data_IF_133081071613
#
_entry.id   IF_133081071613
#
_cell.length_a   1.000
_cell.length_b   1.000
_cell.length_c   1.000
_cell.angle_alpha   90.00
_cell.angle_beta   90.00
_cell.angle_gamma   90.00
#
_symmetry.space_group_name_H-M   'P 1'
#
loop_
_entity.id
_entity.type
_entity.pdbx_description
1 polymer ?
#
# COMPACT_ATOMS: atom_id res chain seq x y z
N UNK A 1 16.78 -8.91 9.68
CA UNK A 1 17.35 -8.36 8.83
C UNK A 1 16.26 -7.71 7.29
N UNK A 2 16.75 -6.39 7.01
CA UNK A 2 16.09 -5.37 6.72
C UNK A 2 14.52 -5.04 7.42
N UNK A 3 14.00 -5.63 8.00
CA UNK A 3 12.54 -5.12 8.96
C UNK A 3 13.09 -4.82 10.25
N UNK A 4 13.72 -5.49 10.41
CA UNK A 4 14.48 -5.08 12.00
C UNK A 4 15.34 -3.58 11.83
N UNK A 5 15.75 -3.49 10.54
CA UNK A 5 16.73 -2.48 10.32
C UNK A 5 16.15 -1.08 10.32
N UNK A 6 14.92 -1.12 9.34
CA UNK A 6 13.93 -0.37 9.18
C UNK A 6 13.33 0.04 10.79
N UNK A 7 13.09 -0.85 11.53
CA UNK A 7 12.36 -0.53 13.00
C UNK A 7 13.62 -0.02 13.72
N UNK A 8 14.56 -0.33 13.93
CA UNK A 8 15.66 0.29 14.52
C UNK A 8 15.98 1.53 14.28
N UNK A 9 15.93 1.79 12.51
CA UNK A 9 16.76 3.62 11.86
C UNK A 9 14.92 4.36 12.51
N UNK A 10 13.82 3.59 12.72
CA UNK A 10 12.19 4.38 12.69
C UNK A 10 12.64 5.13 13.76
N UNK A 11 13.20 3.71 15.39
CA UNK A 11 12.88 4.41 16.66
C UNK A 11 14.11 5.54 16.62
N UNK A 12 15.25 5.26 16.12
CA UNK A 12 16.36 6.32 16.09
C UNK A 12 15.91 7.49 15.51
N UNK A 13 15.00 7.85 14.78
CA UNK A 13 14.19 9.49 14.17
C UNK A 13 12.98 9.65 14.84
N UNK A 14 12.65 8.48 15.65
CA UNK A 14 11.44 9.24 16.63
C UNK A 14 10.25 8.87 16.26
N UNK A 15 9.83 8.15 14.66
CA UNK A 15 9.31 7.38 14.15
C UNK A 15 9.16 6.02 14.40
N UNK A 16 7.65 5.55 13.88
CA UNK A 16 7.47 4.14 14.04
C UNK A 16 6.95 3.03 12.70
N UNK A 17 7.38 1.73 12.92
CA UNK A 17 7.08 1.15 11.74
C UNK A 17 5.76 0.82 12.01
N UNK A 18 4.46 0.78 10.81
CA UNK A 18 3.07 0.25 11.00
C UNK A 18 2.81 -0.60 9.75
N UNK A 19 2.99 -2.20 10.21
CA UNK A 19 3.10 -3.41 9.61
C UNK A 19 1.32 -3.51 8.84
N UNK A 20 1.16 -3.64 7.74
CA UNK A 20 0.09 -4.21 6.97
C UNK A 20 0.07 -5.62 6.74
N UNK A 21 -1.30 -6.25 6.48
CA UNK A 21 -1.76 -7.68 6.11
C UNK A 21 -0.64 -8.07 4.93
N UNK A 22 0.24 -9.01 4.94
CA UNK A 22 1.06 -10.01 3.33
C UNK A 22 0.21 -9.77 2.14
N UNK A 23 -1.23 -10.10 2.46
CA UNK A 23 -1.80 -10.48 1.34
C UNK A 23 -3.17 -9.28 0.82
N UNK A 24 -2.69 -7.88 1.41
CA UNK A 24 -3.33 -6.54 1.27
C UNK A 24 -3.16 -6.42 -0.28
N UNK A 25 -4.07 -6.84 -1.04
CA UNK A 25 -3.79 -6.17 -2.76
C UNK A 25 -3.27 -4.79 -3.19
N UNK A 26 -2.55 -4.83 -2.87
CA UNK A 26 -1.84 -3.02 -2.71
C UNK A 26 -1.75 -2.85 -4.39
N UNK A 27 -1.12 -3.39 -5.35
CA UNK A 27 -0.93 -3.37 -6.79
C UNK A 27 -2.20 -3.42 -7.57
N UNK A 28 -3.15 -4.45 -7.27
CA UNK A 28 -4.12 -4.49 -8.09
C UNK A 28 -5.90 -3.63 -8.04
N UNK A 29 -5.45 -3.03 -6.69
CA UNK A 29 -6.69 -1.94 -5.87
C UNK A 29 -6.51 -0.74 -6.73
N UNK A 30 -7.26 -0.16 -7.00
CA UNK A 30 -7.23 1.26 -7.72
C UNK A 30 -7.07 2.00 -6.55
N UNK A 31 -5.95 3.14 -6.12
CA UNK A 31 -6.14 4.09 -5.19
C UNK A 31 -6.74 4.97 -5.46
N UNK A 32 -7.44 5.12 -5.98
CA UNK A 32 -9.08 6.41 -6.46
C UNK A 32 -10.16 6.20 -6.29
N UNK A 33 -10.18 4.72 -6.67
CA UNK A 33 -12.08 4.66 -6.54
C UNK A 33 -12.35 2.67 -6.32
N UNK A 34 -10.87 2.01 -5.38
CA UNK A 34 -10.74 0.85 -4.89
C UNK A 34 -11.32 -0.39 -5.61
N UNK A 35 -11.47 -0.55 -7.36
CA UNK A 35 -11.77 -1.25 -7.80
C UNK A 35 -10.25 -2.19 -7.96
N UNK A 36 -10.20 -3.62 -7.87
CA UNK A 36 -9.74 -4.58 -7.47
C UNK A 36 -9.23 -5.13 -9.24
N UNK A 37 -8.23 -5.31 -9.46
CA UNK A 37 -8.10 -6.06 -11.16
C UNK A 37 -7.60 -7.24 -10.57
N UNK A 38 -8.31 -8.38 -10.51
CA UNK A 38 -7.98 -9.80 -10.48
C UNK A 38 -6.71 -10.29 -11.14
N UNK A 39 -7.03 -10.04 -12.59
CA UNK A 39 -6.12 -10.58 -13.41
C UNK A 39 -4.70 -9.80 -14.04
N UNK A 40 -4.13 -8.89 -12.97
CA UNK A 40 -2.95 -7.73 -13.13
C UNK A 40 -1.94 -8.92 -12.68
N UNK A 41 -1.12 -8.46 -13.96
CA UNK A 41 0.08 -9.79 -14.11
C UNK A 41 1.07 -8.62 -13.46
N UNK A 42 2.24 -9.65 -12.88
CA UNK A 42 3.64 -8.94 -13.07
C UNK A 42 4.47 -8.08 -14.02
N UNK A 43 3.74 -8.67 -15.40
CA UNK A 43 4.47 -8.00 -16.06
C UNK A 43 3.94 -6.65 -16.52
N UNK A 44 2.67 -6.40 -15.83
CA UNK A 44 1.39 -5.34 -16.11
C UNK A 44 1.98 -4.03 -15.54
N UNK A 45 3.26 -3.38 -16.18
CA UNK A 45 4.09 -1.82 -15.42
C UNK A 45 2.71 -1.07 -15.36
N UNK A 46 2.06 -1.03 -16.07
CA UNK A 46 0.86 0.39 -16.10
C UNK A 46 -0.29 -0.59 -16.83
N UNK A 47 -1.41 0.10 -16.18
CA UNK A 47 -2.81 -0.50 -16.71
C UNK A 47 -3.91 0.59 -16.01
N UNK A 48 -5.29 0.59 -16.96
CA UNK A 48 -6.02 1.20 -16.35
C UNK A 48 -7.20 0.94 -15.96
N UNK A 49 -7.92 1.68 -14.68
CA UNK A 49 -8.83 1.24 -14.03
C UNK A 49 -10.04 1.42 -15.06
N UNK A 50 -10.74 -0.20 -14.82
CA UNK A 50 -11.88 0.12 -15.54
C UNK A 50 -13.26 0.49 -14.77
N UNK A 51 -13.37 1.18 -14.17
CA UNK A 51 -14.40 1.93 -12.80
C UNK A 51 -14.07 3.95 -13.29
N UNK A 52 -13.24 3.80 -12.88
CA UNK A 52 -12.91 5.66 -13.29
C UNK A 52 -11.87 5.37 -14.01
N UNK A 53 -11.55 4.87 -15.39
CA UNK A 53 -10.41 5.44 -16.18
C UNK A 53 -9.28 6.25 -15.96
N UNK A 54 -8.88 5.79 -14.95
CA UNK A 54 -7.65 6.49 -14.45
C UNK A 54 -6.44 5.29 -14.88
N UNK A 55 -5.27 5.80 -15.16
CA UNK A 55 -3.82 5.24 -15.36
C UNK A 55 -3.06 5.01 -14.48
N UNK A 56 -2.75 3.89 -14.04
CA UNK A 56 -1.90 3.57 -12.93
C UNK A 56 -0.15 3.00 -13.28
N UNK A 57 0.85 3.85 -12.80
CA UNK A 57 1.46 2.93 -12.96
C UNK A 57 1.60 1.54 -11.49
N UNK A 58 1.85 0.80 -12.22
CA UNK A 58 1.71 -0.86 -10.62
C UNK A 58 2.75 -0.30 -9.34
N UNK A 59 3.69 0.17 -8.94
CA UNK A 59 4.43 0.23 -8.15
C UNK A 59 3.89 1.77 -7.49
N UNK A 60 3.74 2.45 -8.23
CA UNK A 60 3.21 4.00 -7.51
C UNK A 60 1.86 3.38 -6.87
N UNK A 61 1.11 3.00 -7.42
CA UNK A 61 -0.51 2.71 -7.29
C UNK A 61 -0.21 2.16 -5.90
N UNK A 62 0.54 1.10 -5.69
CA UNK A 62 0.40 -0.18 -4.55
C UNK A 62 1.44 0.96 -3.57
N UNK A 63 2.02 1.85 -3.64
CA UNK A 63 2.64 2.64 -2.94
C UNK A 63 1.99 3.45 -1.92
N UNK A 64 0.92 4.13 -2.84
CA UNK A 64 -0.42 4.93 -2.12
C UNK A 64 -1.41 3.78 -1.51
N UNK A 65 -1.40 3.07 -1.73
CA UNK A 65 -2.23 1.91 -0.96
C UNK A 65 -1.77 0.99 0.01
N UNK A 66 -0.60 1.44 0.22
CA UNK A 66 0.24 0.68 1.33
C UNK A 66 0.18 1.71 2.61
N UNK A 67 0.40 3.15 2.15
CA UNK A 67 0.14 4.17 2.63
C UNK A 67 -1.24 4.59 3.49
N UNK A 68 -2.21 4.45 2.40
CA UNK A 68 -3.59 4.46 3.27
C UNK A 68 -4.11 3.42 4.05
N UNK A 69 -3.96 2.03 3.56
CA UNK A 69 -4.08 0.98 4.74
C UNK A 69 -2.65 1.23 6.31
N UNK A 70 -1.65 1.23 5.72
CA UNK A 70 -1.07 1.75 7.26
C UNK A 70 -1.49 2.93 8.24
N UNK A 71 -2.14 4.25 7.06
CA UNK A 71 -2.49 5.16 7.92
C UNK A 71 -4.04 4.79 8.70
N UNK A 72 -4.80 3.82 8.21
CA UNK A 72 -5.82 3.40 8.79
C UNK A 72 -5.44 2.90 9.87
N UNK A 73 -4.79 1.70 9.86
CA UNK A 73 -4.49 1.15 11.23
C UNK A 73 -3.76 1.56 12.60
N UNK A 74 -3.12 3.01 12.07
CA UNK A 74 -2.53 3.53 12.89
C UNK A 74 -3.37 4.87 13.78
N UNK A 75 -4.72 4.69 12.79
CA UNK A 75 -5.92 5.67 13.37
C UNK A 75 -6.99 4.83 14.50
N UNK A 76 -6.80 3.41 14.13
CA UNK A 76 -7.61 2.25 14.61
C UNK A 76 -6.50 2.50 16.43
N UNK A 77 -5.46 2.38 16.33
CA UNK A 77 -4.08 1.77 17.78
C UNK A 77 -4.57 2.73 18.32
N UNK A 78 -4.89 4.28 17.81
CA UNK A 78 -5.40 5.69 18.68
C UNK A 78 -6.38 5.24 19.32
N UNK A 79 -7.23 4.58 18.99
CA UNK A 79 -8.71 4.97 19.52
C UNK A 79 -8.71 3.92 20.73
N UNK A 80 -7.88 3.24 20.72
CA UNK A 80 -7.91 1.95 22.08
C UNK A 80 -6.78 2.99 23.58
#
# INVERSE_FOLDING_TARGET
>A
MFQKILEQKATEHGRQVIYIDMWYASSKTCNKCGYKKEDLKLKDRNWACSQCHITHHRDINAAKNIQKEGKKILLLQKNE
#
